data_IF_829198628482
#
_entry.id   IF_829198628482
#
_cell.length_a   1.000
_cell.length_b   1.000
_cell.length_c   1.000
_cell.angle_alpha   90.00
_cell.angle_beta   90.00
_cell.angle_gamma   90.00
#
_symmetry.space_group_name_H-M   'P 1'
#
loop_
_entity.id
_entity.type
_entity.pdbx_description
1 polymer ?
#
# COMPACT_ATOMS: atom_id res chain seq x y z
N UNK A 1 -6.29 19.78 -21.80
CA UNK A 1 -5.75 20.42 -20.47
C UNK A 1 -4.13 20.72 -20.50
N UNK A 2 -3.72 19.27 -20.46
CA UNK A 2 -1.72 19.62 -20.84
C UNK A 2 -1.70 20.86 -21.54
N UNK A 3 -1.84 20.88 -22.98
CA UNK A 3 -1.50 21.82 -23.60
C UNK A 3 -1.41 23.21 -23.09
N UNK A 4 -2.83 23.54 -22.88
CA UNK A 4 -3.14 25.03 -22.24
C UNK A 4 -2.03 25.08 -20.71
N UNK A 5 -2.10 24.39 -20.09
CA UNK A 5 -1.18 24.15 -19.32
C UNK A 5 0.64 24.79 -19.02
N UNK A 6 1.32 23.94 -20.61
CA UNK A 6 2.19 24.35 -21.09
C UNK A 6 2.65 26.12 -21.80
N UNK A 7 1.57 26.19 -22.28
CA UNK A 7 1.03 27.70 -22.60
C UNK A 7 0.79 28.65 -21.35
N UNK A 8 0.12 28.35 -20.75
CA UNK A 8 0.41 29.15 -19.27
C UNK A 8 1.49 29.47 -18.36
N UNK A 9 2.40 27.83 -18.51
CA UNK A 9 3.66 27.93 -17.72
C UNK A 9 4.73 28.79 -18.77
N UNK A 10 4.50 29.12 -20.70
CA UNK A 10 5.46 29.38 -20.94
C UNK A 10 5.30 31.00 -21.06
N UNK A 11 4.00 31.67 -20.51
CA UNK A 11 3.59 32.85 -20.59
C UNK A 11 4.13 33.19 -19.06
N UNK A 12 3.97 32.81 -17.90
CA UNK A 12 4.81 33.00 -16.67
C UNK A 12 5.83 33.25 -16.80
N UNK A 13 6.89 32.42 -17.55
CA UNK A 13 8.39 32.17 -17.57
C UNK A 13 8.83 34.01 -18.69
N UNK A 14 7.72 34.06 -19.22
CA UNK A 14 7.96 35.51 -20.01
C UNK A 14 8.29 36.51 -19.52
N UNK A 15 7.42 36.16 -18.17
CA UNK A 15 7.02 37.50 -17.24
C UNK A 15 8.12 37.58 -15.98
N UNK A 16 8.40 36.54 -15.62
CA UNK A 16 9.40 35.85 -14.26
C UNK A 16 10.63 35.57 -14.36
N UNK A 17 11.18 35.80 -16.07
CA UNK A 17 12.27 35.28 -15.72
C UNK A 17 12.74 33.92 -15.68
N UNK A 18 13.70 32.77 -16.09
CA UNK A 18 14.05 31.21 -15.94
C UNK A 18 13.89 31.33 -14.06
N UNK A 19 13.30 30.64 -14.36
CA UNK A 19 12.00 29.82 -12.70
C UNK A 19 12.29 28.05 -12.86
N UNK A 20 13.45 27.49 -12.14
CA UNK A 20 13.41 26.15 -11.83
C UNK A 20 12.02 25.66 -11.74
N UNK A 21 10.99 26.47 -10.97
CA UNK A 21 9.28 26.09 -10.78
C UNK A 21 8.45 26.03 -11.76
N UNK A 22 8.40 26.73 -12.98
CA UNK A 22 7.76 26.66 -13.91
C UNK A 22 8.31 25.56 -15.31
N UNK A 23 9.79 25.63 -14.90
CA UNK A 23 10.44 24.80 -16.03
C UNK A 23 10.22 23.43 -15.56
N UNK A 24 10.23 22.87 -14.45
CA UNK A 24 9.59 21.74 -13.72
C UNK A 24 8.53 21.13 -14.22
N UNK A 25 7.98 22.35 -13.82
CA UNK A 25 5.61 22.12 -13.97
C UNK A 25 5.82 21.75 -15.31
N UNK A 26 6.11 22.18 -16.25
CA UNK A 26 6.32 21.73 -17.84
C UNK A 26 7.23 20.29 -18.31
N UNK A 27 8.02 19.90 -17.60
CA UNK A 27 8.74 18.92 -17.92
C UNK A 27 7.67 17.53 -17.34
N UNK A 28 7.01 17.82 -16.39
CA UNK A 28 6.37 16.73 -15.75
C UNK A 28 5.16 16.94 -16.55
N UNK A 29 4.51 17.96 -17.43
CA UNK A 29 3.79 18.19 -17.74
C UNK A 29 3.83 17.28 -19.63
N UNK A 30 4.82 17.44 -20.02
CA UNK A 30 5.63 16.62 -21.13
C UNK A 30 5.63 15.28 -20.54
N UNK A 31 5.68 15.06 -19.51
CA UNK A 31 6.01 13.11 -19.42
C UNK A 31 4.84 13.08 -19.35
N UNK A 32 3.36 13.27 -18.68
CA UNK A 32 2.12 13.28 -18.60
C UNK A 32 1.52 13.15 -20.42
N UNK A 33 1.58 13.65 -21.06
CA UNK A 33 1.86 13.70 -22.62
C UNK A 33 2.50 12.82 -23.36
N UNK A 34 3.36 11.94 -22.86
CA UNK A 34 3.89 11.34 -23.43
C UNK A 34 5.17 11.31 -23.80
N UNK A 35 5.13 12.53 -24.06
CA UNK A 35 6.54 13.13 -24.46
C UNK A 35 8.06 13.21 -23.57
N UNK A 36 8.41 11.63 -23.47
CA UNK A 36 9.91 11.18 -22.61
C UNK A 36 10.98 12.43 -22.32
N UNK A 37 11.17 12.21 -24.17
CA UNK A 37 12.69 12.92 -24.41
C UNK A 37 12.44 14.44 -23.92
N UNK A 38 11.44 15.48 -24.49
CA UNK A 38 12.01 16.50 -24.18
C UNK A 38 11.43 16.78 -22.89
N UNK A 39 10.31 16.18 -22.02
CA UNK A 39 10.52 16.15 -20.80
C UNK A 39 11.99 16.04 -19.89
N UNK A 40 12.67 14.97 -20.36
CA UNK A 40 14.03 14.71 -20.00
C UNK A 40 14.58 15.97 -20.10
N UNK A 41 14.66 16.66 -21.23
CA UNK A 41 15.30 17.64 -21.83
C UNK A 41 15.47 18.71 -20.73
N UNK A 42 13.91 19.26 -20.61
CA UNK A 42 13.42 20.73 -19.87
C UNK A 42 13.78 19.92 -18.33
N UNK A 43 13.74 18.90 -17.64
CA UNK A 43 14.29 18.39 -16.56
C UNK A 43 15.92 18.67 -16.37
N UNK A 44 16.52 18.31 -17.28
CA UNK A 44 18.09 18.98 -17.12
C UNK A 44 18.18 20.33 -17.18
N UNK A 45 17.46 21.06 -17.85
CA UNK A 45 17.03 22.59 -17.64
C UNK A 45 17.29 23.37 -16.42
N UNK A 46 16.06 22.68 -15.53
CA UNK A 46 16.17 23.01 -14.13
C UNK A 46 17.43 22.38 -13.05
N UNK A 47 17.47 21.30 -13.23
CA UNK A 47 18.82 20.81 -12.81
C UNK A 47 19.99 22.03 -12.82
N UNK A 48 20.21 22.22 -14.14
CA UNK A 48 21.19 23.52 -14.34
C UNK A 48 21.02 24.94 -13.56
N UNK A 49 19.35 25.18 -13.43
CA UNK A 49 19.37 26.29 -12.79
C UNK A 49 19.31 26.14 -11.61
N UNK A 50 18.65 25.28 -11.01
CA UNK A 50 18.35 24.87 -9.58
C UNK A 50 19.52 23.61 -9.23
N UNK A 51 20.31 23.09 -8.65
CA UNK A 51 20.88 22.13 -8.33
C UNK A 51 19.99 21.02 -7.61
N UNK A 52 19.25 21.94 -6.66
CA UNK A 52 18.42 21.25 -5.26
C UNK A 52 17.21 20.21 -5.65
N UNK A 53 17.19 20.05 -7.35
CA UNK A 53 16.68 18.92 -8.19
C UNK A 53 17.66 17.95 -8.71
N UNK A 54 18.47 18.26 -8.89
CA UNK A 54 19.20 16.94 -9.01
C UNK A 54 18.97 15.34 -8.56
N UNK A 55 19.31 14.78 -9.27
CA UNK A 55 18.77 13.02 -8.48
C UNK A 55 17.46 12.85 -7.91
N UNK A 56 16.47 13.83 -7.90
CA UNK A 56 15.57 13.88 -7.39
C UNK A 56 14.18 12.59 -7.77
N UNK A 57 14.21 13.61 -9.29
CA UNK A 57 13.16 12.58 -10.54
C UNK A 57 13.89 12.23 -11.51
N UNK A 58 15.04 11.20 -11.30
CA UNK A 58 15.98 10.80 -12.28
C UNK A 58 14.87 9.09 -12.26
N UNK A 59 14.06 8.90 -11.41
CA UNK A 59 13.74 7.40 -11.62
C UNK A 59 12.35 7.82 -12.79
N UNK A 60 11.62 8.87 -13.00
CA UNK A 60 10.74 9.65 -13.53
C UNK A 60 11.74 10.15 -14.83
N UNK A 61 12.30 10.74 -15.09
CA UNK A 61 13.03 11.43 -16.30
C UNK A 61 14.20 10.39 -16.80
N UNK A 62 14.92 9.41 -15.77
CA UNK A 62 16.27 8.88 -16.37
C UNK A 62 15.81 8.04 -17.59
N UNK A 63 14.55 7.21 -17.50
CA UNK A 63 14.54 6.00 -18.50
C UNK A 63 14.65 6.67 -20.25
N UNK A 64 14.42 7.97 -20.36
CA UNK A 64 14.38 8.40 -21.61
C UNK A 64 15.87 8.90 -22.44
N UNK A 65 17.09 8.44 -21.68
CA UNK A 65 18.69 8.81 -22.30
C UNK A 65 18.52 7.63 -23.60
N UNK A 66 17.64 6.90 -23.48
CA UNK A 66 18.02 5.92 -24.88
C UNK A 66 16.94 5.98 -26.25
N UNK A 67 16.07 7.13 -26.07
CA UNK A 67 15.41 7.56 -26.97
C UNK A 67 15.77 8.88 -27.64
N UNK A 68 17.04 9.86 -27.08
CA UNK A 68 16.93 11.09 -27.97
C UNK A 68 18.27 10.91 -29.05
N UNK A 69 18.72 9.57 -29.69
CA UNK A 69 19.07 9.34 -31.09
C UNK A 69 18.80 8.69 -31.65
N UNK A 70 17.46 8.82 -32.12
CA UNK A 70 16.93 8.71 -33.58
C UNK A 70 16.31 9.65 -34.45
N UNK A 71 17.41 10.39 -34.60
CA UNK A 71 17.50 11.59 -36.00
C UNK A 71 18.26 11.21 -36.85
N UNK A 72 18.07 10.85 -38.10
CA UNK A 72 18.78 11.08 -38.95
C UNK A 72 20.10 11.86 -39.03
N UNK A 73 21.30 11.37 -39.45
CA UNK A 73 22.26 12.17 -39.50
C UNK A 73 23.27 11.39 -39.33
N UNK A 74 24.15 10.93 -40.70
CA UNK A 74 25.86 10.20 -40.46
C UNK A 74 26.56 11.13 -40.41
N UNK A 75 26.27 10.58 -39.08
CA UNK A 75 27.30 11.27 -38.04
C UNK A 75 28.21 10.01 -38.05
N UNK A 76 29.79 10.30 -37.38
CA UNK A 76 30.83 9.65 -37.11
C UNK A 76 30.66 8.09 -36.97
N UNK A 77 30.30 7.16 -37.62
CA UNK A 77 30.44 5.61 -37.00
C UNK A 77 31.50 5.28 -35.44
N UNK A 78 30.63 5.58 -34.60
CA UNK A 78 31.46 4.73 -33.15
C UNK A 78 31.47 3.34 -33.68
N UNK A 79 33.16 3.38 -34.04
CA UNK A 79 33.15 1.53 -33.74
C UNK A 79 33.42 1.64 -32.32
N UNK A 80 32.84 0.43 -31.94
CA UNK A 80 33.63 -0.25 -30.46
C UNK A 80 34.79 -0.68 -31.21
N UNK A 81 35.54 -0.04 -29.87
CA UNK A 81 37.18 -0.65 -30.12
C UNK A 81 36.89 -2.35 -29.51
N UNK A 82 37.74 -3.20 -30.34
CA UNK A 82 37.85 -4.39 -29.66
C UNK A 82 37.84 -4.79 -28.35
N UNK A 83 38.72 -3.91 -27.61
CA UNK A 83 38.68 -3.79 -26.80
C UNK A 83 37.89 -3.36 -25.46
N UNK A 84 36.78 -2.52 -25.72
CA UNK A 84 35.57 -2.48 -25.27
C UNK A 84 34.42 -3.84 -25.55
N UNK A 85 34.60 -4.46 -26.72
CA UNK A 85 33.74 -5.35 -26.98
C UNK A 85 34.05 -6.59 -26.18
N UNK A 86 35.12 -6.68 -26.22
CA UNK A 86 35.69 -8.30 -25.35
C UNK A 86 35.75 -7.59 -23.60
N UNK A 87 35.87 -6.89 -23.29
CA UNK A 87 34.97 -6.18 -22.17
C UNK A 87 33.50 -5.95 -21.65
N UNK A 88 33.08 -6.01 -22.80
CA UNK A 88 31.30 -5.96 -22.77
C UNK A 88 30.78 -7.36 -22.48
N UNK A 89 31.58 -8.03 -23.90
CA UNK A 89 31.56 -9.83 -23.88
C UNK A 89 31.65 -10.38 -22.44
N UNK A 90 32.67 -10.15 -21.78
CA UNK A 90 33.14 -10.53 -20.67
C UNK A 90 32.47 -10.05 -19.05
N UNK A 91 31.96 -9.02 -19.20
CA UNK A 91 30.58 -8.21 -18.76
C UNK A 91 29.00 -9.11 -18.72
N UNK A 92 28.87 -9.24 -20.09
CA UNK A 92 27.15 -9.81 -20.35
C UNK A 92 27.09 -11.19 -19.83
N UNK A 93 28.29 -12.16 -19.67
CA UNK A 93 28.15 -13.21 -19.66
C UNK A 93 28.25 -13.60 -17.81
N UNK A 94 28.66 -11.98 -17.06
CA UNK A 94 29.12 -12.01 -15.76
C UNK A 94 27.64 -11.89 -14.67
N UNK A 95 26.59 -11.55 -15.71
CA UNK A 95 25.49 -10.88 -15.10
C UNK A 95 23.99 -11.53 -15.39
N UNK A 96 23.84 -12.34 -16.01
CA UNK A 96 22.65 -13.31 -15.83
C UNK A 96 22.91 -14.09 -15.21
N UNK A 97 22.47 -13.78 -14.16
CA UNK A 97 22.20 -15.28 -12.95
C UNK A 97 21.79 -16.52 -14.23
N UNK A 98 22.34 -17.47 -14.01
CA UNK A 98 22.18 -19.33 -14.64
C UNK A 98 21.45 -19.05 -13.97
N UNK A 99 19.82 -19.50 -13.87
CA UNK A 99 18.54 -19.88 -13.62
C UNK A 99 19.01 -21.43 -13.35
N UNK A 100 19.52 -22.41 -12.87
CA UNK A 100 19.97 -23.80 -12.98
C UNK A 100 18.43 -24.57 -12.85
N UNK A 101 17.75 -23.69 -12.04
CA UNK A 101 16.62 -24.37 -12.06
C UNK A 101 15.46 -23.55 -12.59
N UNK A 102 14.71 -24.39 -13.79
CA UNK A 102 13.76 -24.25 -14.84
C UNK A 102 13.03 -23.46 -13.79
N UNK A 103 12.08 -22.02 -14.24
CA UNK A 103 10.94 -21.73 -13.55
C UNK A 103 10.16 -22.71 -13.17
N UNK A 104 9.70 -23.27 -11.99
CA UNK A 104 8.51 -24.00 -11.50
C UNK A 104 7.54 -23.37 -12.37
N UNK A 105 6.88 -24.68 -13.17
CA UNK A 105 5.52 -24.39 -13.71
C UNK A 105 4.39 -24.12 -12.78
N UNK A 106 3.91 -22.50 -12.33
CA UNK A 106 2.79 -22.84 -11.30
C UNK A 106 1.91 -22.64 -12.14
N UNK A 107 0.79 -23.96 -11.66
CA UNK A 107 -0.48 -23.38 -12.41
C UNK A 107 -1.61 -22.90 -11.30
N UNK A 108 -2.73 -21.94 -12.03
CA UNK A 108 -3.48 -21.26 -11.81
C UNK A 108 -3.87 -22.50 -10.02
N UNK A 109 -3.86 -23.34 -9.85
CA UNK A 109 -4.45 -24.37 -8.70
C UNK A 109 -3.57 -24.28 -7.85
N UNK A 110 -2.46 -23.99 -8.21
CA UNK A 110 -0.61 -23.81 -7.08
C UNK A 110 -0.92 -22.81 -6.35
N UNK A 111 -1.73 -21.75 -6.41
CA UNK A 111 -1.29 -20.56 -6.08
C UNK A 111 -2.77 -20.94 -5.05
N UNK A 112 -2.32 -20.71 -3.55
CA UNK A 112 -3.02 -20.93 -2.25
C UNK A 112 -3.84 -19.73 -2.68
N UNK A 113 -5.52 -20.31 -2.97
CA UNK A 113 -6.33 -19.21 -2.70
C UNK A 113 -6.66 -18.80 -1.24
N UNK A 114 -6.62 -17.15 -1.13
CA UNK A 114 -6.53 -16.46 -0.12
C UNK A 114 -8.04 -16.21 0.08
N UNK A 115 -8.67 -16.28 1.91
CA UNK A 115 -10.05 -16.36 1.75
C UNK A 115 -10.05 -14.30 2.10
N UNK A 116 -10.36 -13.34 0.94
CA UNK A 116 -10.39 -12.15 1.30
C UNK A 116 -11.23 -11.44 2.63
N UNK A 117 -12.35 -12.23 2.80
CA UNK A 117 -13.24 -12.37 3.96
C UNK A 117 -12.55 -12.61 5.28
N UNK A 118 -12.14 -13.81 5.19
CA UNK A 118 -11.18 -14.12 6.73
C UNK A 118 -9.54 -13.06 6.90
N UNK A 119 -9.29 -12.90 6.27
CA UNK A 119 -8.10 -11.78 6.07
C UNK A 119 -8.45 -10.57 6.89
N UNK A 120 -9.96 -9.98 5.95
CA UNK A 120 -10.05 -8.97 6.25
C UNK A 120 -10.69 -8.87 8.00
N UNK A 121 -11.29 -9.96 8.47
CA UNK A 121 -11.77 -10.26 9.85
C UNK A 121 -10.60 -10.30 10.88
N UNK A 122 -9.84 -10.72 10.24
CA UNK A 122 -8.53 -10.64 11.48
C UNK A 122 -8.04 -9.16 11.05
N UNK A 123 -7.83 -8.58 10.21
CA UNK A 123 -7.36 -7.01 10.22
C UNK A 123 -8.27 -6.60 10.84
N UNK A 124 -10.13 -6.36 11.04
CA UNK A 124 -10.87 -5.37 11.86
C UNK A 124 -10.41 -6.05 12.92
N UNK A 125 -10.25 -7.09 13.76
CA UNK A 125 -9.90 -7.53 15.00
C UNK A 125 -8.62 -7.02 15.80
N UNK A 126 -7.88 -6.87 14.62
CA UNK A 126 -6.29 -6.39 15.07
C UNK A 126 -6.53 -4.27 14.87
N UNK A 127 -7.45 -3.97 14.33
CA UNK A 127 -8.03 -2.58 14.83
C UNK A 127 -9.17 -2.58 16.12
N UNK A 128 -9.78 -3.66 16.22
CA UNK A 128 -10.71 -3.48 17.31
C UNK A 128 -9.82 -3.46 18.73
N UNK A 129 -8.62 -4.41 18.48
CA UNK A 129 -7.42 -4.54 20.04
C UNK A 129 -6.65 -3.00 19.88
N UNK A 130 -6.44 -2.38 18.90
CA UNK A 130 -5.86 -1.36 19.44
C UNK A 130 -6.64 -0.16 19.58
N UNK A 131 -7.84 -0.15 19.45
CA UNK A 131 -8.79 0.77 20.45
C UNK A 131 -9.02 0.70 21.54
N UNK A 132 -9.25 -0.63 21.79
CA UNK A 132 -9.37 -1.55 23.05
C UNK A 132 -8.33 -0.86 24.08
N UNK A 133 -6.84 -1.20 23.30
CA UNK A 133 -5.79 -0.68 24.43
C UNK A 133 -5.66 0.81 24.55
N UNK A 134 -6.32 1.62 23.75
CA UNK A 134 -5.85 3.37 23.84
C UNK A 134 -7.43 3.28 24.80
N UNK A 135 -8.10 2.99 25.44
CA UNK A 135 -9.49 2.54 25.89
C UNK A 135 -10.60 3.04 25.53
N UNK A 136 -10.58 2.93 23.85
CA UNK A 136 -11.65 3.58 23.06
C UNK A 136 -12.40 2.25 22.84
N UNK A 137 -13.34 1.61 23.77
CA UNK A 137 -14.15 0.37 23.73
C UNK A 137 -15.23 0.38 22.74
N UNK A 138 -16.00 1.58 22.68
CA UNK A 138 -17.12 1.88 21.20
C UNK A 138 -16.49 1.59 19.93
N UNK A 139 -15.05 2.01 19.73
CA UNK A 139 -14.78 1.78 18.47
C UNK A 139 -13.99 0.30 18.18
N UNK A 140 -13.84 -0.19 19.70
CA UNK A 140 -13.07 -1.36 19.99
C UNK A 140 -14.54 -2.12 19.35
N UNK A 141 -15.62 -1.83 19.61
CA UNK A 141 -16.86 -3.22 19.75
C UNK A 141 -17.05 -3.05 18.05
N UNK A 142 -17.31 -2.00 17.46
CA UNK A 142 -17.24 -1.98 16.42
C UNK A 142 -16.47 -2.62 15.23
N UNK A 143 -15.33 -2.90 15.64
CA UNK A 143 -14.11 -3.61 15.01
C UNK A 143 -14.52 -4.84 15.34
N UNK A 144 -14.77 -5.08 16.25
CA UNK A 144 -14.92 -6.77 15.90
C UNK A 144 -16.32 -7.14 15.82
N UNK A 145 -17.40 -6.57 16.01
CA UNK A 145 -18.49 -6.70 15.36
C UNK A 145 -18.26 -6.91 13.64
N UNK A 146 -17.65 -6.18 12.86
CA UNK A 146 -16.97 -6.36 12.07
C UNK A 146 -16.22 -7.70 11.20
N UNK A 147 -15.29 -8.02 12.63
CA UNK A 147 -14.36 -9.14 12.36
C UNK A 147 -15.30 -10.14 12.51
N UNK A 148 -16.44 -10.15 13.33
CA UNK A 148 -17.03 -11.50 13.63
C UNK A 148 -18.13 -11.64 12.25
N UNK A 149 -18.50 -10.58 11.44
CA UNK A 149 -19.50 -10.67 10.56
C UNK A 149 -18.91 -11.09 9.27
N UNK A 150 -17.55 -11.05 9.04
CA UNK A 150 -16.18 -11.82 7.97
C UNK A 150 -16.31 -13.04 8.56
N UNK A 151 -16.32 -13.66 9.53
CA UNK A 151 -15.45 -15.20 9.93
C UNK A 151 -16.41 -14.90 11.27
N UNK A 152 -17.66 -15.52 11.59
CA UNK A 152 -18.19 -15.68 11.91
C UNK A 152 -17.93 -17.03 12.89
N UNK A 153 -16.98 -17.94 12.12
CA UNK A 153 -17.11 -19.39 12.76
C UNK A 153 -15.34 -19.28 14.01
N UNK A 154 -15.21 -17.99 13.85
CA UNK A 154 -13.55 -17.46 14.73
C UNK A 154 -13.86 -16.88 15.88
N UNK A 155 -14.12 -18.12 17.17
CA UNK A 155 -14.27 -17.90 18.41
C UNK A 155 -13.02 -16.34 19.14
N UNK A 156 -12.19 -16.36 18.60
CA UNK A 156 -11.40 -14.86 19.41
C UNK A 156 -12.20 -14.09 19.14
N UNK A 157 -12.92 -13.31 17.55
CA UNK A 157 -13.18 -12.44 17.34
C UNK A 157 -14.89 -12.45 18.56
N UNK A 158 -15.29 -13.09 18.70
CA UNK A 158 -16.70 -12.97 19.93
C UNK A 158 -16.29 -12.86 21.59
N UNK A 159 -15.24 -13.64 22.22
CA UNK A 159 -14.22 -13.28 22.97
C UNK A 159 -14.03 -11.76 23.01
N UNK A 160 -12.89 -10.91 22.45
CA UNK A 160 -12.61 -9.61 21.97
C UNK A 160 -14.12 -8.86 22.25
N UNK A 161 -15.01 -9.20 21.36
CA UNK A 161 -16.54 -8.45 21.42
C UNK A 161 -16.97 -8.82 23.01
N UNK A 162 -16.97 -9.75 23.16
CA UNK A 162 -17.72 -9.92 25.15
C UNK A 162 -16.91 -8.77 25.80
N UNK A 163 -15.54 -9.00 25.83
CA UNK A 163 -14.97 -8.14 26.73
C UNK A 163 -14.95 -6.66 26.39
N UNK A 164 -14.88 -6.46 24.96
CA UNK A 164 -15.47 -5.63 24.80
C UNK A 164 -16.68 -4.49 25.36
N UNK A 165 -17.73 -5.37 25.47
CA UNK A 165 -19.47 -5.03 25.81
C UNK A 165 -19.04 -4.87 27.18
N UNK A 166 -18.77 -5.90 27.93
CA UNK A 166 -18.24 -5.73 29.21
C UNK A 166 -17.83 -4.64 30.04
N UNK A 167 -16.79 -4.06 29.34
CA UNK A 167 -15.83 -2.81 29.26
C UNK A 167 -16.36 -1.69 29.30
N UNK A 168 -18.03 -1.71 28.32
CA UNK A 168 -18.81 -0.62 28.06
C UNK A 168 -20.06 -0.76 29.00
N UNK A 169 -20.16 -2.04 30.02
CA UNK A 169 -21.37 -1.98 30.79
C UNK A 169 -22.37 -2.84 30.36
N UNK A 170 -22.44 -3.26 28.97
CA UNK A 170 -23.39 -3.95 28.39
C UNK A 170 -23.42 -5.18 28.32
N UNK A 171 -23.75 -5.73 29.99
CA UNK A 171 -23.69 -6.81 30.25
C UNK A 171 -24.22 -8.38 29.86
N UNK A 172 -25.20 -7.74 29.48
CA UNK A 172 -26.22 -8.76 28.75
C UNK A 172 -25.99 -9.17 27.43
N UNK A 173 -25.58 -8.20 26.87
CA UNK A 173 -25.04 -8.70 25.26
C UNK A 173 -23.68 -9.62 25.36
N UNK A 174 -23.50 -9.23 26.52
CA UNK A 174 -21.66 -9.67 26.96
C UNK A 174 -21.54 -11.04 27.26
N UNK A 175 -22.68 -11.58 28.16
CA UNK A 175 -22.97 -12.68 28.14
C UNK A 175 -23.48 -13.56 27.13
N UNK A 176 -24.20 -12.90 26.44
CA UNK A 176 -24.39 -13.90 25.22
C UNK A 176 -23.58 -14.39 24.34
N UNK A 177 -22.56 -13.91 24.44
CA UNK A 177 -21.32 -14.11 23.28
C UNK A 177 -20.86 -14.83 24.43
N UNK A 178 -20.49 -14.65 25.81
CA UNK A 178 -19.83 -15.77 26.18
C UNK A 178 -20.11 -16.62 26.50
N UNK A 179 -21.67 -17.27 26.76
CA UNK A 179 -22.45 -18.22 26.64
C UNK A 179 -21.98 -19.28 25.22
N UNK A 180 -22.30 -18.45 24.30
CA UNK A 180 -21.80 -18.56 22.92
C UNK A 180 -20.44 -19.27 22.38
N UNK A 181 -19.22 -18.69 22.87
CA UNK A 181 -17.81 -19.09 22.93
C UNK A 181 -18.24 -20.00 24.07
N UNK A 182 -18.62 -20.37 25.21
CA UNK A 182 -18.09 -21.60 26.34
C UNK A 182 -19.33 -22.60 25.78
N UNK A 183 -19.74 -22.37 24.75
CA UNK A 183 -20.85 -23.83 24.31
C UNK A 183 -19.82 -24.59 23.00
N UNK A 184 -18.96 -23.39 22.24
CA UNK A 184 -18.08 -23.87 21.35
C UNK A 184 -16.77 -23.90 21.53
N UNK A 185 -16.08 -23.22 22.41
CA UNK A 185 -14.74 -23.62 22.72
C UNK A 185 -14.47 -23.63 24.07
N UNK A 186 -14.85 -24.15 25.45
CA UNK A 186 -14.79 -23.90 26.69
C UNK A 186 -13.87 -23.87 27.18
N UNK A 187 -12.37 -23.89 26.65
CA UNK A 187 -10.80 -23.54 26.96
C UNK A 187 -10.92 -21.98 26.97
N UNK A 188 -11.69 -20.84 26.03
CA UNK A 188 -11.24 -19.64 25.72
C UNK A 188 -11.69 -18.69 26.52
N UNK A 189 -13.19 -19.48 27.23
CA UNK A 189 -13.92 -18.80 28.34
C UNK A 189 -13.14 -18.89 29.65
N UNK A 190 -12.02 -19.54 30.10
CA UNK A 190 -11.61 -19.97 31.53
C UNK A 190 -10.72 -18.74 31.90
N UNK A 191 -10.79 -17.44 31.17
CA UNK A 191 -10.06 -16.39 31.50
C UNK A 191 -11.18 -15.24 31.74
N UNK A 192 -12.93 -15.52 31.15
CA UNK A 192 -13.73 -14.43 31.09
C UNK A 192 -14.83 -14.81 32.13
N UNK A 193 -14.33 -15.70 33.13
CA UNK A 193 -15.05 -15.71 34.70
C UNK A 193 -15.76 -14.25 35.39
N UNK A 194 -14.97 -13.33 34.79
CA UNK A 194 -16.00 -11.85 35.10
C UNK A 194 -16.91 -11.59 34.60
N UNK A 195 -17.43 -12.15 33.51
CA UNK A 195 -18.88 -12.27 32.99
C UNK A 195 -19.39 -12.72 33.32
N UNK A 196 -19.34 -14.05 33.45
CA UNK A 196 -20.23 -14.71 34.02
C UNK A 196 -20.73 -14.22 35.64
N UNK A 197 -19.49 -14.13 36.70
CA UNK A 197 -20.44 -13.18 37.90
C UNK A 197 -20.73 -11.90 38.05
N UNK A 198 -20.81 -10.91 36.98
CA UNK A 198 -21.58 -9.67 36.71
C UNK A 198 -22.57 -9.88 36.26
N UNK A 199 -22.90 -10.44 35.08
CA UNK A 199 -24.12 -11.02 34.72
C UNK A 199 -25.30 -11.82 35.48
N UNK A 200 -24.88 -12.62 36.89
CA UNK A 200 -25.88 -13.42 37.95
C UNK A 200 -26.47 -11.70 38.56
N UNK A 201 -25.11 -10.75 38.82
CA UNK A 201 -25.60 -10.01 39.75
C UNK A 201 -26.36 -8.59 39.04
N UNK A 202 -27.03 -8.70 37.70
CA UNK A 202 -27.62 -7.81 36.89
C UNK A 202 -29.52 -8.63 37.52
N UNK A 203 -30.19 -8.18 38.28
CA UNK A 203 -31.35 -8.81 37.80
C UNK A 203 -32.08 -9.06 36.16
N UNK A 204 -32.54 -10.02 35.89
CA UNK A 204 -33.27 -10.30 34.37
C UNK A 204 -34.06 -9.19 34.90
N UNK A 205 -34.54 -7.86 34.84
CA UNK A 205 -35.40 -7.60 33.67
C UNK A 205 -36.37 -7.88 32.91
N UNK A 206 -37.12 -8.56 33.15
CA UNK A 206 -38.32 -9.34 32.07
C UNK A 206 -39.31 -7.83 31.72
N UNK A 207 -38.49 -7.33 30.47
CA UNK A 207 -39.62 -6.33 29.89
C UNK A 207 -41.21 -6.67 30.61
N UNK A 208 -41.10 -5.79 31.06
CA UNK A 208 -42.53 -5.06 31.53
C UNK A 208 -43.28 -4.80 30.04
N UNK A 209 -44.21 -5.96 29.49
CA UNK A 209 -44.96 -5.52 28.57
C UNK A 209 -45.88 -4.44 29.14
#
# INVERSE_FOLDING_TARGET
QYAKAIEFYEEALQQAGEHSGYMLNIAITQFMMGNKGLAKQKYDEVVLIDKMFEGKLDKVFGAAKASMIAGDSDGPKVTISEDLEAELAEGSSKGLVEIKDAPKDIEPDDIKKIDFRKRRARSDNTVGITFARLGNYSMAIDYFKKAVQNDPDEMDYKVNLAVGLYRMYKYEDAMDYYEEVKKAKPELVSQLDFIESMGESTPKFDKFD
#
